data_IF_871338373865
#
_entry.id   IF_871338373865
#
_cell.length_a   1.000
_cell.length_b   1.000
_cell.length_c   1.000
_cell.angle_alpha   90.00
_cell.angle_beta   90.00
_cell.angle_gamma   90.00
#
_symmetry.space_group_name_H-M   'P 1'
#
loop_
_entity.id
_entity.type
_entity.pdbx_description
1 polymer ?
#
# COMPACT_ATOMS: atom_id res chain seq x y z
N UNK A 1 -1.90 11.80 -2.09
CA UNK A 1 -1.49 11.63 -3.05
C UNK A 1 -2.28 10.20 -3.70
N UNK A 2 -2.65 10.70 -4.71
CA UNK A 2 -3.54 9.64 -5.54
C UNK A 2 -3.34 9.46 -7.27
N UNK A 3 -2.97 9.03 -7.65
CA UNK A 3 -2.95 8.53 -9.38
C UNK A 3 -4.42 9.14 -10.22
N UNK A 4 -5.08 10.30 -9.38
CA UNK A 4 -5.90 10.60 -10.37
C UNK A 4 -5.37 11.14 -11.94
N UNK A 5 -6.45 10.76 -12.66
CA UNK A 5 -6.22 11.40 -13.99
C UNK A 5 -4.91 10.36 -14.66
N UNK A 6 -4.40 9.46 -14.39
CA UNK A 6 -3.99 8.49 -14.60
C UNK A 6 -4.07 6.88 -15.26
N UNK A 7 -5.06 6.39 -14.24
CA UNK A 7 -5.88 5.37 -14.44
C UNK A 7 -7.17 5.85 -14.29
N UNK A 8 -7.60 6.37 -15.47
CA UNK A 8 -8.97 6.68 -16.33
C UNK A 8 -10.10 5.23 -15.87
N UNK A 9 -9.60 4.37 -16.00
CA UNK A 9 -11.05 3.34 -15.44
C UNK A 9 -10.74 2.85 -13.97
N UNK A 10 -10.04 3.33 -13.44
CA UNK A 10 -10.30 3.87 -11.69
C UNK A 10 -11.17 4.41 -11.01
N UNK A 11 -12.17 3.68 -10.36
CA UNK A 11 -12.50 4.57 -8.92
C UNK A 11 -11.80 4.68 -7.77
N UNK A 12 -12.01 5.95 -7.14
CA UNK A 12 -10.95 7.00 -6.20
C UNK A 12 -11.88 6.86 -4.75
N UNK A 13 -11.55 6.35 -3.86
CA UNK A 13 -12.04 6.66 -2.48
C UNK A 13 -10.91 7.00 -1.43
N UNK A 14 -10.44 8.65 -1.48
CA UNK A 14 -9.40 8.86 -0.82
C UNK A 14 -10.34 10.39 0.00
N UNK A 15 -9.44 11.08 0.49
CA UNK A 15 -9.69 12.00 1.29
C UNK A 15 -8.13 12.50 2.31
N UNK A 16 -8.21 13.54 2.24
CA UNK A 16 -6.55 14.33 2.93
C UNK A 16 -7.02 13.73 4.51
N UNK A 17 -5.59 13.52 4.63
CA UNK A 17 -5.16 12.60 6.01
C UNK A 17 -6.77 11.43 6.62
N UNK A 18 -6.89 10.73 5.49
CA UNK A 18 -7.33 9.30 5.75
C UNK A 18 -6.32 8.41 6.57
N UNK A 19 -7.00 7.49 7.57
CA UNK A 19 -6.18 6.34 7.94
C UNK A 19 -6.68 5.48 7.78
N UNK A 20 -6.18 4.14 8.14
CA UNK A 20 -6.87 2.78 8.27
C UNK A 20 -7.65 3.42 10.09
N UNK A 21 -7.53 3.75 11.08
CA UNK A 21 -7.98 3.53 11.88
C UNK A 21 -9.50 4.46 11.44
N UNK A 22 -9.70 5.61 10.61
CA UNK A 22 -11.11 5.99 10.02
C UNK A 22 -11.50 6.23 8.62
N UNK A 23 -11.38 4.83 7.75
CA UNK A 23 -11.53 4.61 6.83
C UNK A 23 -12.57 4.04 6.64
N UNK A 24 -13.38 3.26 7.90
CA UNK A 24 -14.29 2.51 7.40
C UNK A 24 -15.78 3.86 7.89
N UNK A 25 -15.11 4.61 8.60
CA UNK A 25 -16.35 5.98 9.49
C UNK A 25 -16.14 7.36 8.70
N UNK A 26 -15.10 7.56 8.16
CA UNK A 26 -14.95 8.77 7.28
C UNK A 26 -15.39 8.40 5.79
N UNK A 27 -16.38 9.90 5.68
CA UNK A 27 -16.96 9.89 4.27
C UNK A 27 -15.12 10.58 3.22
N UNK A 28 -15.15 9.42 2.21
CA UNK A 28 -14.56 9.93 1.07
C UNK A 28 -14.94 9.48 -0.23
N UNK A 29 -13.96 9.99 -1.37
CA UNK A 29 -14.37 9.72 -2.55
C UNK A 29 -13.25 10.25 -3.59
N UNK A 30 -13.81 10.21 -5.06
CA UNK A 30 -12.84 10.77 -5.96
C UNK A 30 -12.94 12.38 -5.74
N UNK A 31 -11.80 13.21 -5.64
CA UNK A 31 -12.06 14.69 -5.77
C UNK A 31 -12.45 15.48 -6.42
N UNK A 32 -11.92 14.82 -8.04
CA UNK A 32 -12.54 15.59 -8.99
C UNK A 32 -14.14 15.17 -9.33
N UNK A 33 -15.00 14.51 -8.87
CA UNK A 33 -16.35 14.33 -9.03
C UNK A 33 -17.06 14.94 -7.73
N UNK A 34 -16.50 15.68 -6.71
CA UNK A 34 -16.93 15.83 -5.07
C UNK A 34 -17.69 14.43 -4.38
N UNK A 35 -17.45 13.21 -4.85
CA UNK A 35 -17.86 12.11 -4.23
C UNK A 35 -17.34 12.13 -2.92
N UNK A 36 -18.74 11.93 -1.93
CA UNK A 36 -18.63 12.23 -0.67
C UNK A 36 -19.42 11.11 0.04
N UNK A 37 -18.78 9.80 0.31
CA UNK A 37 -18.89 8.65 0.73
C UNK A 37 -18.77 7.27 1.58
N UNK A 38 -19.17 6.45 2.40
CA UNK A 38 -18.37 5.62 3.48
C UNK A 38 -18.10 4.69 2.63
N UNK A 39 -17.07 3.73 2.81
CA UNK A 39 -16.10 2.59 2.39
C UNK A 39 -17.26 1.81 1.80
N UNK A 40 -18.26 1.25 2.96
CA UNK A 40 -19.06 0.55 2.56
C UNK A 40 -20.33 0.73 1.23
N UNK A 41 -20.86 2.16 1.13
CA UNK A 41 -21.38 2.50 0.13
C UNK A 41 -20.36 2.55 -1.20
N UNK A 42 -19.14 3.20 -0.95
CA UNK A 42 -18.37 3.33 -2.29
C UNK A 42 -18.15 1.08 -2.72
N UNK A 43 -17.97 0.01 -1.96
CA UNK A 43 -17.94 -0.99 -2.75
C UNK A 43 -19.04 -1.48 -2.79
N UNK A 44 -20.30 -0.84 -2.50
CA UNK A 44 -21.88 -1.40 -2.65
C UNK A 44 -21.88 -1.05 -4.20
N UNK A 45 -21.45 0.09 -4.71
CA UNK A 45 -21.90 0.69 -5.93
C UNK A 45 -21.72 -0.33 -6.85
N UNK A 46 -20.91 -0.94 -7.08
CA UNK A 46 -20.37 -2.18 -8.05
C UNK A 46 -19.37 -3.03 -7.97
N UNK A 47 -19.32 -4.26 -8.49
CA UNK A 47 -18.33 -4.93 -8.24
C UNK A 47 -17.20 -5.28 -9.25
N UNK A 48 -15.90 -4.57 -8.21
CA UNK A 48 -14.51 -4.09 -8.58
C UNK A 48 -14.00 -5.65 -9.07
N UNK A 49 -12.72 -5.72 -10.07
CA UNK A 49 -11.67 -6.96 -10.59
C UNK A 49 -10.56 -6.83 -9.60
N UNK A 50 -10.84 -5.73 -9.16
CA UNK A 50 -9.29 -5.18 -7.98
C UNK A 50 -9.29 -3.62 -7.51
N UNK A 51 -8.78 -4.52 -6.65
CA UNK A 51 -9.10 -3.33 -4.97
C UNK A 51 -7.66 -3.02 -4.74
N UNK A 52 -7.30 -1.98 -4.91
CA UNK A 52 -5.75 -1.02 -4.29
C UNK A 52 -5.99 -0.47 -2.77
N UNK A 53 -5.68 -0.78 -1.75
CA UNK A 53 -5.44 -0.26 -0.55
C UNK A 53 -3.92 0.58 -0.29
N UNK A 54 -3.65 1.64 -0.18
CA UNK A 54 -2.67 2.07 0.20
C UNK A 54 -2.87 3.25 1.18
N UNK A 55 -2.76 2.86 2.92
CA UNK A 55 -2.95 3.84 3.82
C UNK A 55 -1.31 3.55 4.75
N UNK A 56 -1.57 4.75 5.91
CA UNK A 56 -0.05 4.30 6.76
C UNK A 56 0.60 5.65 6.63
N UNK A 57 0.93 6.44 6.00
CA UNK A 57 1.43 8.01 5.98
C UNK A 57 0.95 8.05 7.29
N UNK A 58 -0.23 8.70 7.21
CA UNK A 58 -1.22 9.80 7.88
C UNK A 58 -1.08 9.18 9.41
N UNK A 59 -0.89 8.03 10.14
CA UNK A 59 -0.85 7.63 11.57
C UNK A 59 0.75 7.31 11.66
N UNK A 60 1.51 7.65 10.62
CA UNK A 60 2.94 7.53 11.40
C UNK A 60 2.67 8.01 12.69
N UNK A 61 3.24 7.30 13.69
CA UNK A 61 3.50 7.85 15.61
C UNK A 61 2.19 8.04 16.21
N UNK A 62 1.05 6.98 15.35
CA UNK A 62 -0.02 6.75 16.24
C UNK A 62 -0.73 5.37 15.82
N UNK A 63 -0.80 4.58 17.48
CA UNK A 63 -0.49 3.60 17.69
C UNK A 63 0.80 2.58 17.60
N UNK A 64 0.74 1.11 18.11
CA UNK A 64 1.43 0.30 17.79
C UNK A 64 1.48 -0.45 16.08
N UNK A 65 2.87 -0.94 15.30
CA UNK A 65 2.56 -1.67 14.30
C UNK A 65 1.83 -2.76 14.28
N UNK A 66 1.50 -3.46 15.87
CA UNK A 66 0.01 -4.72 15.81
C UNK A 66 -1.31 -4.03 15.59
N UNK A 67 -1.41 -3.06 16.36
CA UNK A 67 -2.64 -1.94 16.37
C UNK A 67 -2.99 -1.58 14.74
N UNK A 68 -1.97 -1.31 14.25
CA UNK A 68 -2.13 -0.62 13.23
C UNK A 68 -2.67 -2.00 12.14
N UNK A 69 -1.78 -3.07 12.01
CA UNK A 69 -1.97 -4.30 10.82
C UNK A 69 -3.47 -4.82 11.60
N UNK A 70 -3.52 -5.02 12.59
CA UNK A 70 -5.04 -5.54 13.34
C UNK A 70 -6.12 -4.43 12.23
N UNK A 71 -5.86 -3.09 12.42
CA UNK A 71 -6.94 -2.28 11.64
C UNK A 71 -6.82 -2.48 10.34
N UNK A 72 -5.61 -2.98 9.49
CA UNK A 72 -5.71 -3.51 8.05
C UNK A 72 -6.60 -4.33 8.13
N UNK A 73 -6.00 -5.55 8.90
CA UNK A 73 -6.65 -7.00 8.73
C UNK A 73 -8.64 -6.84 8.49
N UNK A 74 -9.07 -5.82 9.74
CA UNK A 74 -10.35 -5.36 9.18
C UNK A 74 -10.82 -5.13 8.20
N UNK A 75 -10.24 -3.75 7.42
CA UNK A 75 -10.42 -3.16 6.17
C UNK A 75 -10.23 -4.38 5.18
N UNK A 76 -9.17 -5.44 5.05
CA UNK A 76 -8.81 -6.20 3.99
C UNK A 76 -10.36 -7.23 4.43
N UNK A 77 -11.00 -7.79 5.75
CA UNK A 77 -11.94 -8.55 5.44
C UNK A 77 -13.57 -8.01 4.99
N UNK A 78 -13.47 -6.69 5.02
CA UNK A 78 -14.80 -6.05 5.13
C UNK A 78 -14.60 -5.60 3.53
N UNK A 79 -13.40 -5.42 2.58
CA UNK A 79 -13.28 -4.77 1.12
C UNK A 79 -13.78 -6.39 0.59
N UNK A 80 -13.30 -7.71 1.17
CA UNK A 80 -13.22 -8.73 0.60
C UNK A 80 -14.74 -9.18 1.29
N UNK A 81 -15.83 -9.03 1.91
CA UNK A 81 -16.82 -9.47 2.37
C UNK A 81 -17.70 -8.31 1.54
N UNK A 82 -17.90 -7.47 1.04
CA UNK A 82 -18.14 -6.78 -0.15
C UNK A 82 -17.99 -7.22 -1.89
N UNK A 83 -16.71 -7.50 -2.01
CA UNK A 83 -16.29 -7.46 -3.09
C UNK A 83 -15.02 -8.93 -3.18
N UNK A 84 -16.10 -9.91 -3.27
CA UNK A 84 -15.96 -11.65 -2.85
C UNK A 84 -14.91 -12.41 -4.05
N UNK A 85 -14.59 -11.90 -5.25
CA UNK A 85 -13.84 -12.26 -6.20
C UNK A 85 -12.96 -11.33 -6.91
N UNK A 86 -12.71 -10.11 -5.69
CA UNK A 86 -11.57 -9.20 -6.32
C UNK A 86 -10.56 -9.43 -5.85
N UNK A 87 -9.24 -9.16 -6.79
CA UNK A 87 -7.94 -9.12 -5.99
C UNK A 87 -7.65 -7.99 -5.41
N UNK A 88 -6.96 -8.05 -3.89
CA UNK A 88 -7.05 -7.34 -3.24
C UNK A 88 -5.72 -7.24 -3.53
N UNK A 89 -5.01 -6.16 -3.55
CA UNK A 89 -3.61 -5.32 -3.24
C UNK A 89 -3.37 -4.51 -2.11
N UNK A 90 -2.10 -4.50 -1.47
CA UNK A 90 -2.13 -3.87 -0.38
C UNK A 90 -0.45 -3.35 -0.87
N UNK A 91 -0.39 -2.37 -0.96
CA UNK A 91 0.04 -1.50 -1.28
C UNK A 91 1.62 -0.50 -0.35
N UNK A 92 2.68 -0.85 -0.11
CA UNK A 92 3.59 -0.28 1.00
C UNK A 92 3.09 1.23 1.02
N UNK A 93 3.73 1.58 2.09
CA UNK A 93 3.79 3.01 2.42
C UNK A 93 4.92 3.33 1.79
N UNK A 94 5.10 4.02 1.44
CA UNK A 94 6.06 5.25 0.54
C UNK A 94 7.23 5.46 1.84
N UNK A 95 8.35 5.02 1.35
CA UNK A 95 9.60 5.46 2.56
C UNK A 95 9.66 6.71 2.39
N UNK A 96 10.18 8.01 3.02
CA UNK A 96 9.88 9.14 3.15
C UNK A 96 11.95 9.52 2.61
N UNK A 97 12.38 10.46 1.92
CA UNK A 97 13.94 10.80 1.77
C UNK A 97 14.17 11.08 3.41
N UNK A 98 16.08 10.85 2.95
CA UNK A 98 16.69 10.91 4.09
C UNK A 98 16.51 12.57 4.94
N UNK A 99 16.45 13.34 4.06
CA UNK A 99 15.97 14.44 5.17
C UNK A 99 15.00 14.69 5.87
N UNK A 100 14.00 13.89 5.54
CA UNK A 100 12.80 13.47 6.39
C UNK A 100 12.58 12.63 7.47
N UNK A 101 14.04 11.16 7.13
CA UNK A 101 13.47 10.74 8.43
C UNK A 101 14.67 10.89 9.69
N UNK A 102 13.62 10.52 10.36
CA UNK A 102 13.64 11.41 11.71
C UNK A 102 13.67 10.70 12.32
N UNK A 103 14.66 9.09 13.13
CA UNK A 103 14.22 8.02 13.80
C UNK A 103 14.02 8.56 15.40
N UNK A 104 13.93 9.03 15.83
CA UNK A 104 13.63 9.96 16.87
C UNK A 104 11.90 10.45 17.09
N UNK A 105 11.71 10.78 15.91
CA UNK A 105 10.30 11.28 15.32
C UNK A 105 9.09 10.12 14.61
N UNK A 106 8.24 11.01 14.89
CA UNK A 106 6.47 9.57 14.13
C UNK A 106 7.07 9.75 12.69
N UNK A 107 7.57 10.61 11.94
CA UNK A 107 8.20 10.29 10.54
C UNK A 107 9.06 9.81 10.29
N UNK A 108 9.52 8.32 10.09
CA UNK A 108 10.75 7.65 10.19
C UNK A 108 10.96 6.33 9.44
N UNK A 109 11.42 6.06 8.62
CA UNK A 109 11.61 4.93 7.63
C UNK A 109 11.95 3.94 8.82
N UNK A 110 12.44 3.47 9.53
CA UNK A 110 12.23 2.27 10.62
C UNK A 110 10.76 2.27 11.03
N UNK A 111 9.71 3.12 11.52
CA UNK A 111 8.62 2.54 11.25
C UNK A 111 7.99 2.51 10.07
N UNK A 112 8.20 2.74 9.31
CA UNK A 112 7.46 2.63 7.50
C UNK A 112 8.18 1.17 7.10
N UNK A 113 8.80 0.99 7.81
CA UNK A 113 9.65 -0.46 7.00
C UNK A 113 8.79 -1.55 8.10
N UNK A 114 8.68 -1.22 9.12
CA UNK A 114 8.49 -2.09 10.15
C UNK A 114 6.48 -2.76 10.13
N UNK A 115 5.92 -1.82 9.76
CA UNK A 115 4.27 -1.52 8.90
C UNK A 115 4.39 -1.96 7.19
N UNK A 116 5.69 -2.02 6.83
CA UNK A 116 5.27 -2.66 5.25
C UNK A 116 5.59 -4.38 5.55
N UNK A 117 6.35 -4.48 6.70
CA UNK A 117 6.57 -6.15 6.77
C UNK A 117 5.24 -6.65 7.64
N UNK A 118 4.84 -5.66 8.87
CA UNK A 118 3.34 -6.39 8.86
C UNK A 118 1.91 -6.33 8.34
N UNK A 119 2.24 -5.57 6.82
CA UNK A 119 1.35 -5.08 5.92
C UNK A 119 1.61 -6.71 5.17
N UNK A 120 2.71 -7.15 4.53
CA UNK A 120 3.11 -7.84 3.62
C UNK A 120 2.80 -9.36 4.62
N UNK A 121 2.83 -9.24 5.92
CA UNK A 121 2.36 -10.81 6.56
C UNK A 121 0.91 -10.93 6.43
N UNK A 122 -0.06 -9.90 5.99
CA UNK A 122 -1.45 -10.12 5.69
C UNK A 122 -1.69 -10.52 4.50
N UNK A 123 -0.84 -10.71 3.46
CA UNK A 123 -0.85 -11.47 2.46
C UNK A 123 -1.44 -12.40 2.10
N UNK A 124 -2.50 -13.22 1.57
CA UNK A 124 -2.74 -14.37 1.32
C UNK A 124 -3.36 -14.30 -0.33
N UNK A 125 -1.90 -15.24 -1.03
CA UNK A 125 -2.42 -15.48 -1.98
C UNK A 125 -3.60 -16.35 -2.30
N UNK A 126 -3.77 -17.29 -1.77
CA UNK A 126 -4.94 -18.20 -1.67
C UNK A 126 -6.47 -17.53 -2.27
N UNK A 127 -6.46 -16.43 -1.14
CA UNK A 127 -7.61 -15.63 -1.15
C UNK A 127 -7.28 -14.21 -1.99
N UNK A 128 -6.53 -14.57 -3.00
CA UNK A 128 -6.28 -13.59 -3.82
C UNK A 128 -6.02 -12.25 -3.39
N UNK A 129 -4.82 -11.77 -2.07
CA UNK A 129 -4.64 -10.78 -1.55
C UNK A 129 -2.64 -10.61 -1.76
N UNK A 130 -2.78 -10.03 -2.40
CA UNK A 130 -0.87 -9.50 -2.09
C UNK A 130 -0.54 -8.27 -2.02
N UNK A 131 0.64 -8.11 -1.50
CA UNK A 131 1.73 -7.28 -1.51
C UNK A 131 2.02 -6.79 -2.50
N UNK A 132 2.34 -5.20 -2.51
CA UNK A 132 3.16 -5.14 -3.78
C UNK A 132 3.65 -3.85 -2.80
N UNK A 133 5.22 -3.67 -3.32
CA UNK A 133 6.08 -3.10 -2.99
C UNK A 133 6.30 -1.80 -3.69
N UNK A 134 5.57 -1.06 -3.50
CA UNK A 134 6.13 0.16 -4.28
C UNK A 134 7.24 1.18 -4.41
N UNK A 135 8.00 0.62 -3.43
CA UNK A 135 9.14 1.38 -3.10
C UNK A 135 9.99 1.34 -4.01
N UNK A 136 9.80 -0.15 -4.11
CA UNK A 136 11.00 -0.86 -5.54
C UNK A 136 11.19 0.24 -6.91
N UNK A 137 10.38 1.03 -6.81
CA UNK A 137 10.40 1.63 -7.92
C UNK A 137 10.41 3.27 -8.08
N UNK A 138 10.45 3.78 -6.54
CA UNK A 138 11.18 5.07 -6.22
C UNK A 138 12.09 5.29 -5.01
N UNK A 139 12.56 4.23 -4.52
CA UNK A 139 13.65 4.50 -3.79
C UNK A 139 15.34 4.65 -4.31
N UNK A 140 15.81 5.43 -3.77
CA UNK A 140 17.15 5.35 -3.52
C UNK A 140 18.52 3.84 -3.20
N UNK A 141 19.91 4.21 -3.55
CA UNK A 141 20.45 2.90 -3.23
C UNK A 141 20.75 2.85 -1.75
N UNK A 142 19.70 3.65 -1.09
CA UNK A 142 20.08 3.63 0.94
C UNK A 142 18.58 3.15 1.10
N UNK A 143 17.78 3.13 0.51
CA UNK A 143 16.19 2.44 1.10
C UNK A 143 15.52 3.76 1.50
N UNK A 144 15.70 5.23 0.98
CA UNK A 144 14.82 6.14 1.09
C UNK A 144 14.38 6.80 -0.24
N UNK A 145 13.66 7.67 -0.18
CA UNK A 145 12.65 8.12 -1.16
C UNK A 145 13.78 8.93 -1.76
N UNK A 146 14.06 8.60 -3.84
CA UNK A 146 14.87 9.39 -4.19
C UNK A 146 14.20 10.56 -4.13
N UNK A 147 15.10 11.39 -3.72
CA UNK A 147 15.09 12.88 -3.45
C UNK A 147 14.69 13.66 -5.12
N UNK A 148 15.11 13.14 -6.07
CA UNK A 148 14.92 14.19 -7.19
C UNK A 148 12.98 13.36 -7.84
N UNK A 149 12.50 12.86 -6.83
CA UNK A 149 11.13 12.41 -7.56
C UNK A 149 10.32 13.16 -6.00
N UNK A 150 10.70 14.02 -5.52
CA UNK A 150 9.81 14.60 -4.34
C UNK A 150 10.08 16.20 -4.42
N UNK A 151 9.45 17.24 -3.78
CA UNK A 151 9.79 18.29 -3.33
C UNK A 151 9.76 18.61 -2.03
N UNK A 152 9.15 17.82 -1.18
CA UNK A 152 9.12 18.03 0.13
C UNK A 152 9.71 16.28 1.40
N UNK A 153 10.03 15.89 0.46
CA UNK A 153 11.09 14.76 1.05
C UNK A 153 9.74 13.51 1.64
N UNK A 154 8.40 13.76 0.87
CA UNK A 154 7.37 12.81 1.71
C UNK A 154 6.37 12.22 0.56
N UNK A 155 6.41 13.38 -0.35
CA UNK A 155 4.56 13.29 -1.36
C UNK A 155 5.55 12.66 -3.09
N UNK A 156 5.19 12.47 -3.60
CA UNK A 156 6.07 12.17 -5.13
C UNK A 156 5.60 13.22 -5.88
N UNK A 157 6.20 13.69 -6.61
CA UNK A 157 5.91 15.17 -7.37
C UNK A 157 5.00 14.11 -8.53
N UNK A 158 4.07 15.14 -8.81
CA UNK A 158 3.50 14.31 -10.48
C UNK A 158 4.03 14.36 -11.50
N UNK A 159 4.59 14.38 -11.67
CA UNK A 159 5.74 13.89 -13.12
C UNK A 159 6.27 12.69 -12.41
N UNK A 160 6.44 12.67 -10.91
CA UNK A 160 6.76 10.80 -11.02
C UNK A 160 6.05 9.83 -10.42
N UNK A 161 4.71 10.33 -10.49
CA UNK A 161 3.47 9.23 -10.37
C UNK A 161 3.54 7.96 -11.34
N UNK A 162 3.74 8.44 -12.37
CA UNK A 162 4.16 7.65 -13.59
C UNK A 162 5.07 6.41 -13.16
N UNK A 163 6.26 6.29 -12.30
CA UNK A 163 6.94 5.46 -11.80
C UNK A 163 5.81 4.49 -11.01
N UNK A 164 5.06 4.84 -10.10
CA UNK A 164 4.44 4.28 -9.60
C UNK A 164 2.46 3.90 -9.91
N UNK A 165 2.16 4.22 -10.97
CA UNK A 165 1.48 3.76 -12.08
C UNK A 165 1.70 2.42 -12.83
N UNK A 166 3.45 2.79 -13.74
CA UNK A 166 3.82 1.99 -14.05
C UNK A 166 4.17 0.18 -13.23
N UNK A 167 4.25 0.74 -11.81
CA UNK A 167 4.74 -0.87 -10.91
C UNK A 167 3.59 -1.30 -10.69
N UNK A 168 2.38 -1.01 -10.57
CA UNK A 168 0.85 -1.21 -10.57
C UNK A 168 0.49 -1.91 -11.80
N UNK A 169 0.72 -1.33 -13.06
CA UNK A 169 0.38 -1.98 -14.31
C UNK A 169 1.35 -3.54 -14.52
N UNK A 170 2.48 -3.24 -14.15
CA UNK A 170 3.29 -4.43 -14.49
C UNK A 170 2.77 -5.74 -13.64
N UNK A 171 2.85 -5.68 -12.01
CA UNK A 171 2.49 -6.36 -10.71
C UNK A 171 0.96 -6.90 -11.13
N UNK A 172 -0.18 -6.01 -12.09
CA UNK A 172 -1.23 -6.55 -11.74
C UNK A 172 -1.32 -8.19 -12.30
N UNK A 173 -2.43 -8.96 -11.56
CA UNK A 173 -2.81 -10.32 -11.79
C UNK A 173 -4.32 -10.12 -13.11
N UNK A 174 -3.95 -10.93 -13.87
CA UNK A 174 -4.97 -10.90 -14.81
C UNK A 174 -5.43 -12.11 -14.24
N UNK A 175 -7.22 -12.62 -13.39
CA UNK A 175 -7.79 -13.78 -13.86
C UNK A 175 -8.58 -13.84 -14.72
N UNK A 176 -8.13 -15.46 -15.46
CA UNK A 176 -9.15 -15.95 -15.84
C UNK A 176 -8.73 -15.97 -17.50
N UNK A 177 -7.13 -15.52 -17.44
CA UNK A 177 -6.43 -15.48 -19.22
C UNK A 177 -5.57 -16.61 -18.75
N UNK A 178 -5.37 -17.16 -20.34
CA UNK A 178 -4.29 -18.35 -20.58
C UNK A 178 -3.07 -17.56 -20.25
N UNK A 179 -2.26 -17.45 -19.19
CA UNK A 179 -0.88 -17.10 -19.03
C UNK A 179 -0.37 -16.35 -19.61
N UNK A 180 0.08 -15.20 -19.92
CA UNK A 180 0.59 -14.39 -20.50
C UNK A 180 1.89 -14.61 -18.72
N UNK A 181 2.60 -15.32 -19.79
CA UNK A 181 4.15 -15.47 -18.71
C UNK A 181 4.88 -14.32 -18.29
N UNK A 182 4.39 -12.99 -17.73
CA UNK A 182 4.73 -12.44 -16.83
C UNK A 182 5.86 -13.39 -15.66
N UNK A 183 6.89 -12.98 -16.22
CA UNK A 183 8.36 -13.34 -14.84
C UNK A 183 8.25 -12.49 -13.64
N UNK A 184 7.11 -13.24 -12.92
CA UNK A 184 7.23 -12.16 -11.24
C UNK A 184 8.79 -12.57 -11.25
N UNK A 185 9.46 -11.73 -10.59
CA UNK A 185 10.80 -12.03 -9.41
C UNK A 185 10.17 -12.77 -8.40
N UNK A 186 10.53 -14.01 -8.44
CA UNK A 186 10.86 -14.92 -7.70
C UNK A 186 11.73 -15.43 -6.62
N UNK A 187 11.93 -14.47 -5.64
CA UNK A 187 13.07 -14.72 -4.64
C UNK A 187 12.39 -14.50 -3.35
N UNK A 188 11.60 -15.03 -2.71
CA UNK A 188 11.47 -14.33 -0.98
C UNK A 188 12.94 -15.92 -0.35
N UNK A 189 13.74 -14.76 -0.33
CA UNK A 189 15.05 -15.65 0.49
C UNK A 189 14.61 -15.38 2.06
N UNK A 190 13.74 -16.12 2.80
CA UNK A 190 13.90 -15.93 4.26
C UNK A 190 15.56 -16.18 4.65
N UNK A 191 16.29 -15.52 4.65
CA UNK A 191 17.24 -15.72 5.98
C UNK A 191 17.07 -15.86 7.42
N UNK A 192 16.73 -17.21 7.69
CA UNK A 192 16.42 -17.48 9.04
C UNK A 192 17.68 -17.89 9.76
N UNK A 193 18.61 -16.62 10.29
CA UNK A 193 19.57 -17.18 10.88
C UNK A 193 19.58 -17.78 12.35
N UNK A 194 19.61 -18.88 12.13
CA UNK A 194 19.86 -20.11 13.14
C UNK A 194 20.99 -19.28 14.58
N UNK A 195 20.83 -18.58 15.71
CA UNK A 195 21.49 -18.58 16.57
C UNK A 195 22.13 -19.65 17.03
N UNK A 196 22.96 -20.70 16.76
CA UNK A 196 23.69 -21.92 17.51
C UNK A 196 24.14 -21.09 18.81
N UNK A 197 23.40 -21.45 19.91
CA UNK A 197 23.74 -21.18 21.58
C UNK A 197 24.92 -22.45 21.50
N UNK A 198 26.43 -21.83 21.51
CA UNK A 198 27.18 -23.10 22.05
C UNK A 198 27.13 -22.56 23.62
N UNK A 199 27.03 -23.92 24.22
CA UNK A 199 27.38 -24.43 25.69
C UNK A 199 28.33 -24.69 26.01
N UNK A 200 29.01 -23.61 26.91
CA UNK A 200 29.95 -24.53 27.82
C UNK A 200 29.83 -23.52 29.04
#
# INVERSE_FOLDING_TARGET
LALYGSLTNADYFSSVGLTIFKVTEKAAGNPNTGESVTLAQKLAQKQYGKVYIMLGLNELGTGTTESWAQAYAQVIAQVRQAQPNAVIYLESILVVAASQDNPGGAINNATVNARNQALEALANPQDNIFYLNVNEAVMDANGCLDASLTSDGIHLLGNSLSLWENYLKQHAIVLGGTAVSTTAPTTYTTAVTQSTEATQ
#
